data_IF_249156736057
#
_entry.id   IF_249156736057
#
_cell.length_a   1.000
_cell.length_b   1.000
_cell.length_c   1.000
_cell.angle_alpha   90.00
_cell.angle_beta   90.00
_cell.angle_gamma   90.00
#
_symmetry.space_group_name_H-M   'P 1'
#
loop_
_entity.id
_entity.type
_entity.pdbx_description
1 polymer ?
#
# COMPACT_ATOMS: atom_id res chain seq x y z
N UNK A 1 -19.06 -6.70 18.98
CA UNK A 1 -19.09 -5.52 18.39
C UNK A 1 -18.26 -6.11 17.18
N UNK A 2 -18.74 -6.05 16.79
CA UNK A 2 -18.40 -6.44 14.89
C UNK A 2 -18.06 -5.04 14.20
N UNK A 3 -16.72 -4.37 14.23
CA UNK A 3 -15.95 -3.13 13.79
C UNK A 3 -16.91 -3.01 11.60
N UNK A 4 -18.34 -2.91 11.86
CA UNK A 4 -19.19 -2.37 11.19
C UNK A 4 -18.44 -1.81 9.61
N UNK A 5 -17.40 -0.43 10.07
CA UNK A 5 -17.07 -0.06 9.03
C UNK A 5 -16.13 -1.06 8.09
N UNK A 6 -15.37 -1.91 8.65
CA UNK A 6 -14.21 -2.44 7.77
C UNK A 6 -14.72 -3.33 6.67
N UNK A 7 -15.44 -3.79 6.58
CA UNK A 7 -15.83 -5.10 5.67
C UNK A 7 -16.72 -4.67 4.25
N UNK A 8 -16.99 -3.56 4.28
CA UNK A 8 -17.92 -3.19 2.99
C UNK A 8 -17.86 -1.49 2.32
N UNK A 9 -17.17 -0.93 3.02
CA UNK A 9 -16.87 0.63 2.76
C UNK A 9 -15.38 0.97 2.36
N UNK A 10 -14.61 0.42 3.15
CA UNK A 10 -13.11 0.56 2.54
C UNK A 10 -12.88 0.41 1.08
N UNK A 11 -12.70 0.42 0.06
CA UNK A 11 -12.57 0.40 -0.99
C UNK A 11 -11.10 1.51 -1.48
N UNK A 12 -9.87 0.91 -0.96
CA UNK A 12 -9.04 2.08 -2.58
C UNK A 12 -9.23 2.17 -3.90
N UNK A 13 -9.71 3.27 -4.81
CA UNK A 13 -9.81 3.48 -5.83
C UNK A 13 -8.61 3.56 -6.60
N UNK A 14 -8.45 2.71 -7.98
CA UNK A 14 -7.28 2.35 -7.80
C UNK A 14 -6.68 4.10 -8.60
N UNK A 15 -7.61 4.87 -8.92
CA UNK A 15 -6.96 6.35 -8.70
C UNK A 15 -6.50 6.87 -7.46
N UNK A 16 -6.94 6.70 -6.91
CA UNK A 16 -5.96 6.93 -5.48
C UNK A 16 -5.01 6.30 -5.36
N UNK A 17 -5.12 5.10 -4.91
CA UNK A 17 -3.37 4.37 -5.18
C UNK A 17 -2.47 4.78 -6.16
N UNK A 18 -2.70 4.77 -7.52
CA UNK A 18 -1.83 6.20 -8.36
C UNK A 18 -1.57 7.29 -7.54
N UNK A 19 -2.09 8.34 -7.03
CA UNK A 19 -2.13 9.44 -6.78
C UNK A 19 -1.24 9.70 -5.24
N UNK A 20 -1.45 8.55 -4.39
CA UNK A 20 -0.62 8.31 -3.31
C UNK A 20 0.87 7.72 -3.74
N UNK A 21 0.63 7.03 -4.83
CA UNK A 21 1.87 6.24 -5.25
C UNK A 21 3.18 7.91 -5.55
N UNK A 22 2.34 8.52 -6.35
CA UNK A 22 2.97 9.99 -6.73
C UNK A 22 2.93 11.02 -5.28
N UNK A 23 2.08 10.89 -4.73
CA UNK A 23 2.50 11.63 -3.13
C UNK A 23 3.78 10.99 -2.76
N UNK A 24 4.03 9.75 -2.36
CA UNK A 24 5.37 8.96 -2.14
C UNK A 24 6.33 9.28 -2.96
N UNK A 25 6.46 9.91 -4.06
CA UNK A 25 7.16 10.03 -5.03
C UNK A 25 7.72 8.49 -5.84
N UNK A 26 6.92 7.37 -5.49
CA UNK A 26 7.57 5.93 -5.94
C UNK A 26 7.85 5.70 -7.36
N UNK A 27 8.87 5.47 -7.93
CA UNK A 27 9.46 4.79 -8.58
C UNK A 27 8.36 3.91 -9.83
N UNK A 28 8.25 4.40 -11.05
CA UNK A 28 7.16 3.18 -11.58
C UNK A 28 7.55 1.53 -11.36
N UNK A 29 8.82 1.00 -11.22
CA UNK A 29 9.00 -0.20 -10.30
C UNK A 29 9.83 0.28 -9.24
N UNK A 30 9.77 -0.72 -8.34
CA UNK A 30 10.56 -0.32 -7.22
C UNK A 30 11.29 -1.84 -6.85
N UNK A 31 12.82 -1.93 -6.98
CA UNK A 31 13.38 -3.45 -6.46
C UNK A 31 13.38 -3.13 -5.11
N UNK A 32 13.24 -4.28 -3.92
CA UNK A 32 13.52 -4.25 -2.57
C UNK A 32 14.25 -5.42 -2.69
N UNK A 33 15.20 -5.18 -1.18
CA UNK A 33 15.84 -6.49 -0.98
C UNK A 33 15.95 -8.09 -1.11
N UNK A 34 14.61 -8.48 -1.57
CA UNK A 34 14.36 -9.60 -2.00
C UNK A 34 14.49 -9.83 -4.07
N UNK A 35 14.97 -9.04 -4.50
CA UNK A 35 15.35 -8.56 -5.64
C UNK A 35 14.08 -8.93 -6.93
N UNK A 36 13.03 -9.31 -6.89
CA UNK A 36 11.68 -9.33 -7.03
C UNK A 36 11.19 -7.78 -7.50
N UNK A 37 11.15 -7.06 -8.43
CA UNK A 37 10.89 -6.11 -9.69
C UNK A 37 9.27 -6.22 -9.20
N UNK A 38 8.70 -4.64 -8.58
CA UNK A 38 7.24 -4.44 -7.89
C UNK A 38 6.68 -3.58 -8.85
N UNK A 39 5.57 -2.97 -9.15
CA UNK A 39 4.77 -2.00 -9.93
C UNK A 39 5.05 -1.29 -8.35
N UNK A 40 5.30 0.17 -8.76
CA UNK A 40 4.79 1.02 -7.56
C UNK A 40 3.70 1.12 -6.59
N UNK A 41 2.43 0.35 -6.93
CA UNK A 41 1.31 0.01 -6.65
C UNK A 41 1.08 -1.23 -5.72
N UNK A 42 2.01 -1.94 -5.74
CA UNK A 42 2.27 -3.19 -5.06
C UNK A 42 3.42 -2.66 -4.12
N UNK A 43 4.32 -1.74 -4.11
CA UNK A 43 5.09 -1.48 -3.22
C UNK A 43 4.78 -0.99 -2.28
N UNK A 44 3.49 0.26 -2.67
CA UNK A 44 2.92 1.40 -1.98
C UNK A 44 1.60 0.36 -1.01
N UNK A 45 1.11 -0.73 -1.14
CA UNK A 45 0.55 -1.65 -0.49
C UNK A 45 1.22 -2.28 0.76
N UNK A 46 2.55 -2.35 0.42
CA UNK A 46 3.67 -2.94 1.15
C UNK A 46 4.44 -2.15 2.53
N UNK A 47 4.33 -1.03 1.78
CA UNK A 47 4.68 0.71 2.42
C UNK A 47 3.81 0.44 3.49
N UNK A 48 2.21 0.73 3.32
CA UNK A 48 1.36 1.04 3.89
C UNK A 48 1.24 0.32 4.97
N UNK A 49 1.20 -1.01 4.84
CA UNK A 49 1.24 -2.06 5.44
C UNK A 49 1.95 -2.32 6.88
N UNK A 50 3.36 -1.85 6.35
CA UNK A 50 4.17 -1.97 6.98
C UNK A 50 4.04 -0.50 8.36
N UNK A 51 3.50 0.73 7.91
CA UNK A 51 3.20 1.76 8.33
C UNK A 51 2.27 1.57 9.01
N UNK A 52 0.78 1.21 8.95
CA UNK A 52 -0.24 0.95 9.67
C UNK A 52 -0.17 0.00 10.68
N UNK A 53 1.09 -1.07 10.71
CA UNK A 53 1.09 -1.79 11.68
C UNK A 53 2.42 -1.98 12.57
N UNK A 54 3.24 -0.60 13.16
CA UNK A 54 4.70 -0.85 12.94
C UNK A 54 5.45 -1.66 13.89
N UNK A 55 4.76 -2.52 14.58
CA UNK A 55 4.79 -3.62 16.09
C UNK A 55 3.86 -5.00 15.85
N UNK A 56 4.05 -5.46 14.53
CA UNK A 56 3.51 -6.52 14.95
C UNK A 56 5.06 -7.86 14.37
N UNK A 57 6.08 -8.03 15.77
CA UNK A 57 7.03 -8.77 15.52
C UNK A 57 6.45 -10.02 16.21
#
# INVERSE_FOLDING_TARGET
MADANCIKGFIFDRTVILQLAELFALPEYVIPARRDKLHRSEALCILLYRTSYPRRN
#
